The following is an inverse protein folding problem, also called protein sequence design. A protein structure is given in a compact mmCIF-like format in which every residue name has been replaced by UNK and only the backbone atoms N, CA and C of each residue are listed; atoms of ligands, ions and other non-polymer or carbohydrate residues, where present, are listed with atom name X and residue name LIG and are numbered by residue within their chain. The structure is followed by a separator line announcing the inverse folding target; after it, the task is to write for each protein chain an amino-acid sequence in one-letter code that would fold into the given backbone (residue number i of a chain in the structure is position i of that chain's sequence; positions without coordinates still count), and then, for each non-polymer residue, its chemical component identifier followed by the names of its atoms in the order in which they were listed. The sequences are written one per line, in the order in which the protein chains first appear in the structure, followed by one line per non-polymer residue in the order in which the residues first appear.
data_IF_441449970255
#
_entry.id   IF_441449970255
#
_cell.length_a   1.000
_cell.length_b   1.000
_cell.length_c   1.000
_cell.angle_alpha   90.00
_cell.angle_beta   90.00
_cell.angle_gamma   90.00
#
_symmetry.space_group_name_H-M   'P 1'
#
loop_
_entity.id
_entity.type
_entity.pdbx_description
1 polymer ?
#
# COMPACT_ATOMS: atom_id res chain seq x y z
N UNK A 1 -48.14 -3.98 74.86
CA UNK A 1 -47.24 -3.13 74.38
C UNK A 1 -46.66 -3.74 72.81
N UNK A 2 -46.47 -2.94 72.72
CA UNK A 2 -45.07 -3.48 71.31
C UNK A 2 -44.87 -4.76 70.83
N UNK A 3 -44.50 -4.79 69.36
CA UNK A 3 -44.59 -4.63 68.20
C UNK A 3 -44.43 -5.78 67.48
N UNK A 4 -44.98 -6.30 66.25
CA UNK A 4 -44.98 -7.22 65.55
C UNK A 4 -44.16 -5.65 63.98
N UNK A 5 -42.88 -6.43 64.15
CA UNK A 5 -42.44 -5.88 62.62
C UNK A 5 -42.06 -6.68 61.77
N UNK A 6 -42.42 -6.94 60.75
CA UNK A 6 -42.04 -7.71 59.13
C UNK A 6 -41.81 -6.29 58.30
N UNK A 7 -40.99 -6.63 57.44
CA UNK A 7 -41.26 -7.46 56.34
C UNK A 7 -39.40 -6.72 55.30
N UNK A 8 -39.15 -8.24 54.91
CA UNK A 8 -38.89 -8.36 53.57
C UNK A 8 -37.88 -7.01 53.22
N UNK A 9 -36.78 -7.30 52.15
CA UNK A 9 -36.51 -7.17 50.89
C UNK A 9 -35.39 -7.67 50.49
N UNK A 10 -34.92 -8.67 49.66
CA UNK A 10 -34.11 -8.86 48.71
C UNK A 10 -33.77 -7.52 47.03
N UNK A 11 -32.57 -7.04 47.76
CA UNK A 11 -31.76 -6.59 45.85
C UNK A 11 -31.03 -5.56 45.87
N UNK A 12 -29.78 -5.96 45.06
CA UNK A 12 -30.07 -6.40 43.27
C UNK A 12 -28.33 -5.64 43.03
N UNK A 13 -28.19 -6.93 42.29
CA UNK A 13 -26.79 -7.21 41.53
C UNK A 13 -26.48 -5.75 40.74
N UNK A 14 -26.20 -4.59 40.71
CA UNK A 14 -25.58 -3.75 40.16
C UNK A 14 -24.27 -4.45 38.93
N UNK A 15 -25.34 -4.67 37.84
CA UNK A 15 -24.37 -5.43 36.55
C UNK A 15 -24.08 -4.24 35.77
N UNK A 16 -22.94 -3.35 35.89
CA UNK A 16 -22.81 -2.59 34.80
C UNK A 16 -22.49 -3.23 33.35
N UNK A 17 -23.30 -2.98 32.66
CA UNK A 17 -23.17 -3.62 30.96
C UNK A 17 -22.47 -2.33 30.75
N UNK A 18 -21.15 -2.58 29.95
CA UNK A 18 -20.34 -1.52 29.32
C UNK A 18 -20.97 -1.71 27.88
N UNK A 19 -21.87 -0.95 27.32
CA UNK A 19 -21.75 -1.20 25.69
C UNK A 19 -20.43 -0.77 25.27
N UNK A 20 -19.95 -1.04 24.66
CA UNK A 20 -18.86 -1.61 23.81
C UNK A 20 -19.18 -1.13 22.31
N UNK A 21 -19.94 0.18 22.27
CA UNK A 21 -19.97 0.51 20.50
C UNK A 21 -18.60 0.14 19.84
N UNK A 22 -18.91 -0.82 19.31
CA UNK A 22 -18.13 -1.60 18.00
C UNK A 22 -18.39 -0.44 16.91
N UNK A 23 -18.40 0.75 16.35
CA UNK A 23 -17.77 1.41 15.16
C UNK A 23 -17.27 0.80 14.41
N UNK A 24 -18.09 -0.27 13.24
CA UNK A 24 -17.87 -0.64 12.32
C UNK A 24 -17.18 0.29 11.23
N UNK A 25 -15.38 0.57 11.24
CA UNK A 25 -15.53 1.38 9.72
C UNK A 25 -16.02 0.22 8.80
N UNK A 26 -16.82 1.13 7.82
CA UNK A 26 -16.62 0.63 6.91
C UNK A 26 -15.53 0.99 5.50
N UNK A 27 -14.97 0.24 5.49
CA UNK A 27 -13.74 0.41 4.47
C UNK A 27 -14.64 1.07 3.25
N UNK A 28 -13.80 1.94 2.31
CA UNK A 28 -14.30 2.50 1.30
C UNK A 28 -13.82 1.35 0.61
N UNK A 29 -14.85 1.29 -0.94
CA UNK A 29 -14.38 0.11 -1.54
C UNK A 29 -13.42 0.62 -2.71
N UNK A 30 -12.15 -0.03 -2.99
CA UNK A 30 -11.57 0.01 -3.99
C UNK A 30 -11.63 -0.53 -5.62
N UNK A 31 -11.53 0.82 -6.64
CA UNK A 31 -12.13 0.87 -7.59
C UNK A 31 -10.86 -0.21 -8.84
N UNK A 32 -10.82 -0.68 -9.81
CA UNK A 32 -10.21 -0.98 -10.13
C UNK A 32 -9.56 0.38 -11.42
N UNK A 33 -8.57 0.77 -11.38
CA UNK A 33 -8.14 1.91 -12.37
C UNK A 33 -6.84 1.76 -13.19
N UNK A 34 -7.32 1.77 -14.18
CA UNK A 34 -5.73 1.94 -15.30
C UNK A 34 -4.83 2.86 -14.84
N UNK A 35 -3.50 2.59 -15.20
CA UNK A 35 -2.33 3.82 -14.70
C UNK A 35 -1.78 3.85 -15.88
N UNK A 36 -1.06 4.97 -16.38
CA UNK A 36 -0.19 4.98 -17.66
C UNK A 36 1.08 5.96 -16.91
N UNK A 37 2.39 5.55 -17.37
CA UNK A 37 3.33 6.16 -16.96
C UNK A 37 3.50 6.69 -17.55
N UNK A 38 4.05 8.52 -17.09
CA UNK A 38 5.11 9.24 -18.08
C UNK A 38 6.68 9.45 -17.58
N UNK A 39 7.75 8.85 -17.20
CA UNK A 39 8.84 8.87 -17.72
C UNK A 39 9.88 8.81 -18.24
N UNK A 40 11.36 9.21 -18.21
CA UNK A 40 12.29 9.14 -19.10
C UNK A 40 12.64 7.59 -19.47
N UNK A 41 13.15 6.95 -20.73
CA UNK A 41 13.48 5.88 -20.92
C UNK A 41 15.08 6.10 -21.23
N UNK A 42 15.84 5.51 -20.45
CA UNK A 42 17.40 5.45 -20.63
C UNK A 42 17.71 4.01 -22.22
N UNK A 43 18.12 4.37 -23.06
CA UNK A 43 18.73 3.03 -24.16
C UNK A 43 19.34 2.24 -23.22
N UNK A 44 19.32 1.54 -23.62
CA UNK A 44 20.00 0.17 -22.84
C UNK A 44 19.53 -0.47 -21.15
N UNK A 45 18.69 0.68 -20.41
CA UNK A 45 17.91 0.11 -19.17
C UNK A 45 17.59 -0.68 -19.17
N UNK A 46 17.12 -1.37 -17.92
CA UNK A 46 16.79 -2.44 -17.40
C UNK A 46 15.53 -2.31 -16.52
N UNK A 47 14.48 -2.53 -16.33
CA UNK A 47 12.75 -1.81 -15.18
C UNK A 47 12.76 -2.85 -14.79
N UNK A 48 12.91 -3.10 -13.69
CA UNK A 48 11.91 -3.89 -13.25
C UNK A 48 10.74 -3.11 -12.01
N UNK A 49 9.45 -2.85 -13.07
CA UNK A 49 8.43 -2.11 -13.55
C UNK A 49 6.89 -2.45 -13.78
N UNK A 50 5.86 -2.34 -12.83
CA UNK A 50 4.60 -2.99 -12.63
C UNK A 50 4.15 -2.41 -14.05
N UNK A 51 4.56 -0.98 -14.57
CA UNK A 51 4.27 -0.17 -16.29
C UNK A 51 5.21 -1.31 -17.08
N UNK A 52 5.84 -2.64 -17.06
CA UNK A 52 6.44 -3.43 -18.28
C UNK A 52 5.30 -3.88 -19.54
N UNK A 53 4.45 -3.13 -19.55
CA UNK A 53 3.53 -3.22 -20.44
C UNK A 53 2.81 -2.14 -21.22
N UNK A 54 3.38 -1.10 -20.28
CA UNK A 54 2.47 0.17 -20.84
C UNK A 54 1.52 0.75 -19.20
N UNK A 55 0.74 0.00 -19.39
CA UNK A 55 -0.27 0.23 -18.00
C UNK A 55 0.04 -0.66 -17.17
N UNK A 56 -0.65 0.16 -15.77
CA UNK A 56 -1.07 -0.97 -14.78
C UNK A 56 -2.16 -0.57 -14.28
N UNK A 57 -2.62 -2.30 -13.60
CA UNK A 57 -4.61 -1.96 -13.45
C UNK A 57 -4.26 -2.30 -11.76
N UNK A 58 -4.64 -1.03 -10.93
CA UNK A 58 -4.30 -1.38 -9.35
C UNK A 58 -5.89 -0.74 -8.65
N UNK A 59 -6.53 -1.75 -8.01
CA UNK A 59 -7.10 -1.04 -7.28
C UNK A 59 -6.47 0.31 -6.02
N UNK A 60 -7.33 1.36 -6.48
CA UNK A 60 -7.52 2.30 -5.76
C UNK A 60 -8.33 3.03 -4.45
N UNK A 61 -8.43 2.62 -3.56
CA UNK A 61 -9.30 3.60 -2.18
C UNK A 61 -9.76 5.01 -2.59
N UNK A 62 -10.77 5.35 -2.48
CA UNK A 62 -11.08 6.60 -2.47
C UNK A 62 -10.13 8.18 -2.02
N UNK A 63 -9.38 7.79 -1.00
CA UNK A 63 -8.13 8.37 -0.58
C UNK A 63 -6.93 8.79 -1.08
N UNK A 64 -7.28 7.72 -2.29
CA UNK A 64 -5.90 7.66 -3.17
C UNK A 64 -4.52 8.13 -2.04
N UNK A 65 -4.54 6.95 -0.98
CA UNK A 65 -2.97 6.39 -0.34
C UNK A 65 -1.86 6.28 -1.58
N UNK A 66 -0.55 6.48 -0.94
CA UNK A 66 0.80 6.47 -1.63
C UNK A 66 0.93 4.94 -1.77
N UNK A 67 1.42 4.50 -3.27
CA UNK A 67 1.39 3.15 -3.60
C UNK A 67 2.91 3.17 -3.13
N UNK A 68 3.07 1.56 -3.63
CA UNK A 68 4.48 1.33 -2.97
C UNK A 68 4.60 0.11 -3.86
N UNK A 69 5.02 -0.33 -5.18
CA UNK A 69 5.29 -1.80 -5.82
C UNK A 69 7.07 -1.81 -5.44
N UNK A 70 6.97 -3.23 -5.05
CA UNK A 70 8.11 -4.04 -4.73
C UNK A 70 8.60 -4.93 -5.68
N UNK A 71 9.53 -4.94 -6.33
CA UNK A 71 9.97 -6.36 -7.22
C UNK A 71 11.04 -6.42 -6.76
N UNK A 72 11.47 -7.71 -7.29
CA UNK A 72 13.02 -8.39 -7.09
C UNK A 72 13.10 -9.62 -7.81
N UNK A 73 13.91 -9.49 -8.59
CA UNK A 73 14.60 -10.86 -9.64
C UNK A 73 16.29 -10.73 -9.08
N UNK A 74 16.47 -12.31 -9.94
CA UNK A 74 17.67 -12.24 -10.41
C UNK A 74 17.63 -12.20 -11.62
N UNK A 75 18.82 -11.36 -11.90
CA UNK A 75 18.82 -10.96 -13.61
C UNK A 75 20.24 -11.28 -14.28
N UNK A 76 20.31 -11.25 -15.42
CA UNK A 76 21.57 -12.20 -16.22
C UNK A 76 22.54 -11.22 -15.94
N UNK A 77 22.90 -10.07 -15.33
CA UNK A 77 24.03 -9.81 -14.54
C UNK A 77 24.85 -10.38 -13.52
N UNK A 78 24.66 -11.66 -13.42
CA UNK A 78 24.63 -12.55 -11.91
C UNK A 78 24.42 -11.87 -10.59
N UNK A 79 23.56 -11.17 -10.94
CA UNK A 79 23.25 -10.25 -9.45
C UNK A 79 21.78 -10.56 -9.49
N UNK A 80 21.23 -10.32 -7.78
CA UNK A 80 19.73 -10.00 -7.51
C UNK A 80 19.46 -8.84 -7.16
N UNK A 81 18.47 -8.11 -7.87
CA UNK A 81 18.51 -7.15 -7.55
C UNK A 81 16.91 -7.01 -7.06
N UNK A 82 16.72 -5.41 -6.15
CA UNK A 82 15.42 -5.06 -5.96
C UNK A 82 15.00 -3.65 -6.56
N UNK A 83 13.73 -3.79 -7.16
CA UNK A 83 13.21 -2.22 -7.83
C UNK A 83 12.06 -1.88 -6.46
N UNK A 84 12.16 -0.21 -6.37
CA UNK A 84 11.03 0.55 -5.59
C UNK A 84 10.71 1.12 -6.25
N UNK A 85 9.00 1.15 -7.18
CA UNK A 85 8.40 2.65 -7.45
C UNK A 85 7.26 2.87 -5.98
N UNK A 86 7.40 4.33 -6.34
CA UNK A 86 6.62 5.14 -5.30
C UNK A 86 5.75 5.63 -6.41
N UNK A 87 4.05 5.97 -5.65
CA UNK A 87 3.47 6.63 -6.72
C UNK A 87 2.89 7.88 -5.18
N UNK A 88 3.17 8.43 -5.14
CA UNK A 88 2.68 10.15 -4.28
C UNK A 88 1.60 10.74 -4.80
N UNK A 89 0.41 10.50 -3.92
CA UNK A 89 -0.97 11.28 -5.02
C UNK A 89 -0.62 13.33 -4.72
N UNK A 90 -0.64 13.42 -6.04
CA UNK A 90 -0.44 14.96 -6.55
C UNK A 90 -1.59 15.65 -6.45
N UNK A 91 -3.12 14.78 -6.86
CA UNK A 91 -4.40 15.16 -7.59
C UNK A 91 -5.21 13.70 -7.42
N UNK A 92 -6.73 14.31 -7.66
CA UNK A 92 -7.26 13.19 -8.12
C UNK A 92 -7.20 12.16 -9.48
N UNK A 93 -6.74 12.56 -10.53
CA UNK A 93 -6.23 11.73 -11.44
C UNK A 93 -4.85 11.70 -11.84
N UNK A 94 -4.11 12.05 -10.43
CA UNK A 94 -2.27 12.27 -11.33
C UNK A 94 -1.64 11.80 -9.60
N UNK A 95 -0.61 10.77 -10.17
CA UNK A 95 0.83 10.36 -9.01
C UNK A 95 2.23 11.32 -9.74
N UNK A 96 2.72 11.54 -8.24
CA UNK A 96 4.16 11.42 -8.78
C UNK A 96 4.70 10.31 -8.54
N UNK A 97 5.80 9.74 -9.17
CA UNK A 97 6.38 8.93 -9.87
C UNK A 97 7.62 9.13 -9.38
N UNK A 98 8.23 7.91 -8.67
CA UNK A 98 9.47 7.50 -8.42
C UNK A 98 10.26 6.19 -8.12
N UNK A 99 11.20 5.72 -9.73
CA UNK A 99 11.50 4.73 -9.24
C UNK A 99 13.31 4.22 -9.31
N UNK A 100 13.74 3.43 -8.14
CA UNK A 100 14.43 3.49 -6.78
C UNK A 100 15.07 1.83 -7.52
N UNK A 101 16.18 1.42 -7.26
CA UNK A 101 16.70 0.29 -7.37
C UNK A 101 18.31 0.12 -6.52
N UNK A 102 18.03 -1.04 -6.10
CA UNK A 102 19.20 -1.80 -5.21
C UNK A 102 19.35 -2.53 -5.33
N UNK A 103 20.77 -2.95 -5.25
CA UNK A 103 21.29 -4.98 -5.45
C UNK A 103 21.40 -5.15 -4.28
N UNK A 104 20.99 -6.53 -4.46
CA UNK A 104 21.01 -7.29 -2.94
C UNK A 104 21.54 -8.29 -2.66
N UNK A 105 22.84 -9.03 -3.93
CA UNK A 105 23.56 -9.64 -3.36
C UNK A 105 23.69 -10.19 -5.26
N UNK A 106 25.30 -10.50 -5.53
CA UNK A 106 25.33 -10.89 -6.71
C UNK A 106 26.45 -12.14 -6.42
N UNK A 107 26.82 -12.79 -7.16
CA UNK A 107 27.97 -14.27 -7.40
C UNK A 107 29.50 -13.30 -7.55
N UNK A 108 30.46 -13.90 -7.37
CA UNK A 108 31.85 -13.55 -7.10
C UNK A 108 31.85 -13.15 -8.56
N UNK A 109 31.66 -13.30 -9.75
CA UNK A 109 32.11 -13.35 -10.63
C UNK A 109 30.92 -11.93 -11.60
N UNK A 110 30.23 -11.40 -11.06
CA UNK A 110 29.15 -11.17 -11.38
C UNK A 110 29.65 -9.46 -12.26
N UNK A 111 29.00 -9.14 -13.45
CA UNK A 111 29.11 -7.78 -13.68
C UNK A 111 27.79 -7.38 -13.48
N UNK A 112 27.37 -6.28 -12.42
CA UNK A 112 26.13 -5.60 -12.09
C UNK A 112 26.26 -4.44 -13.17
N UNK A 113 24.56 -4.51 -13.55
CA UNK A 113 24.13 -3.56 -14.66
C UNK A 113 24.17 -1.99 -13.58
N UNK A 114 24.41 -1.28 -14.38
CA UNK A 114 24.77 0.28 -13.83
C UNK A 114 22.86 0.69 -13.60
N UNK A 115 22.98 1.22 -12.25
CA UNK A 115 21.62 2.15 -11.57
C UNK A 115 20.94 3.15 -12.61
N UNK A 116 19.71 2.88 -12.83
CA UNK A 116 18.88 3.83 -13.56
C UNK A 116 17.69 4.40 -12.61
N UNK A 117 17.79 5.49 -11.60
CA UNK A 117 16.62 5.78 -10.95
C UNK A 117 16.32 6.84 -12.11
N UNK A 118 14.66 7.16 -11.90
CA UNK A 118 13.78 7.63 -12.39
C UNK A 118 12.85 8.01 -12.08
N UNK A 119 12.14 9.33 -12.36
CA UNK A 119 11.29 9.91 -11.82
C UNK A 119 10.60 10.94 -12.62
N UNK A 120 8.68 11.01 -12.57
CA UNK A 120 7.76 11.29 -13.83
C UNK A 120 6.79 11.45 -12.96
N UNK A 121 6.08 11.26 -13.72
CA UNK A 121 4.06 11.13 -13.26
C UNK A 121 3.54 10.29 -13.63
N UNK A 122 2.49 9.75 -12.97
CA UNK A 122 1.33 8.52 -13.66
C UNK A 122 0.16 9.16 -13.60
N UNK A 123 -0.67 9.06 -14.79
CA UNK A 123 -1.93 9.27 -15.11
C UNK A 123 -2.96 8.26 -14.64
N UNK A 124 -4.01 8.65 -14.07
CA UNK A 124 -5.16 7.34 -13.79
C UNK A 124 -6.51 8.04 -14.81
N UNK A 125 -6.44 6.98 -15.51
CA UNK A 125 -7.12 6.93 -16.71
C UNK A 125 -8.78 5.98 -17.06
N UNK A 126 -9.50 6.38 -16.18
CA UNK A 126 -10.77 5.26 -16.14
C UNK A 126 -10.98 4.99 -17.96
#
# INVERSE_FOLDING_TARGET
MQALTSPVFRSIALGGLLLAATVATVKPKAETHRLVLHAPRQCGAFYLTAFRHGEARVPIADDQATLTFRMRADLNDGCRWQATETLVPISAKRYSYRYEERLLSCEPDALPFVKTPRTGYVDVVD
#
